data_IF_681456423567
#
_entry.id   IF_681456423567
#
_cell.length_a   1.000
_cell.length_b   1.000
_cell.length_c   1.000
_cell.angle_alpha   90.00
_cell.angle_beta   90.00
_cell.angle_gamma   90.00
#
_symmetry.space_group_name_H-M   'P 1'
#
loop_
_entity.id
_entity.type
_entity.pdbx_description
1 polymer ?
#
# COMPACT_ATOMS: atom_id res chain seq x y z
N UNK A 1 -3.55 27.24 13.78
CA UNK A 1 -5.17 27.93 13.08
C UNK A 1 -4.96 28.22 11.74
N UNK A 2 -5.87 27.72 10.97
CA UNK A 2 -6.12 27.76 10.09
C UNK A 2 -7.59 29.52 9.69
N UNK A 3 -7.52 30.41 9.12
CA UNK A 3 -8.54 31.13 9.02
C UNK A 3 -9.10 30.98 7.15
N UNK A 4 -10.78 30.60 7.43
CA UNK A 4 -11.06 30.81 5.84
C UNK A 4 -11.92 31.89 5.59
N UNK A 5 -11.58 32.37 4.25
CA UNK A 5 -12.78 33.95 3.67
C UNK A 5 -13.89 33.09 3.12
N UNK A 6 -15.15 32.58 4.18
CA UNK A 6 -16.59 32.56 3.89
C UNK A 6 -17.50 33.09 4.11
N UNK A 7 -18.44 33.53 3.72
CA UNK A 7 -19.40 34.24 4.29
C UNK A 7 -20.46 33.79 5.88
N UNK A 8 -20.00 32.50 5.48
CA UNK A 8 -21.34 31.42 6.13
C UNK A 8 -20.06 29.90 6.90
N UNK A 9 -20.23 29.96 7.65
CA UNK A 9 -20.13 28.64 8.45
C UNK A 9 -20.71 27.34 8.04
N UNK A 10 -20.50 26.76 6.89
CA UNK A 10 -21.69 25.50 6.64
C UNK A 10 -21.51 24.60 6.88
N UNK A 11 -22.81 24.02 7.18
CA UNK A 11 -22.91 22.53 8.46
C UNK A 11 -22.40 21.85 8.12
N UNK A 12 -21.37 21.27 6.85
CA UNK A 12 -20.10 20.59 6.95
C UNK A 12 -18.59 20.45 7.74
N UNK A 13 -18.76 21.92 7.80
CA UNK A 13 -17.42 22.43 8.52
C UNK A 13 -17.63 22.63 9.90
N UNK A 14 -18.94 22.87 10.73
CA UNK A 14 -19.41 22.64 11.73
C UNK A 14 -19.53 21.16 12.50
N UNK A 15 -19.65 20.29 11.59
CA UNK A 15 -19.54 18.65 12.13
C UNK A 15 -18.17 17.92 11.91
N UNK A 16 -16.98 18.96 11.63
CA UNK A 16 -15.77 18.31 12.25
C UNK A 16 -15.35 18.32 13.35
N UNK A 17 -16.07 19.07 14.70
CA UNK A 17 -15.50 19.09 15.41
C UNK A 17 -15.89 17.61 16.10
N UNK A 18 -16.73 16.73 16.13
CA UNK A 18 -16.45 15.63 16.56
C UNK A 18 -16.00 14.53 15.31
N UNK A 19 -14.85 14.73 14.58
CA UNK A 19 -14.35 13.77 14.00
C UNK A 19 -13.23 13.84 13.99
N UNK A 20 -12.74 14.06 14.95
CA UNK A 20 -11.04 13.63 15.54
C UNK A 20 -11.43 12.13 16.62
N UNK A 21 -11.04 11.54 16.60
CA UNK A 21 -11.02 10.64 17.86
C UNK A 21 -10.14 10.46 18.48
N UNK A 22 -10.00 10.07 19.63
CA UNK A 22 -9.65 10.01 21.20
C UNK A 22 -8.12 9.52 20.65
N UNK A 23 -7.87 8.77 19.85
CA UNK A 23 -7.00 7.77 19.35
C UNK A 23 -6.27 8.24 18.23
N UNK A 24 -6.79 9.42 17.83
CA UNK A 24 -5.10 10.08 17.11
C UNK A 24 -4.40 10.59 17.30
N UNK A 25 -3.36 10.29 16.85
CA UNK A 25 -1.80 10.26 16.97
C UNK A 25 -1.37 11.85 17.37
N UNK A 26 -1.86 12.75 16.52
CA UNK A 26 -1.30 13.75 16.08
C UNK A 26 -2.39 15.03 16.84
N UNK A 27 -3.56 14.98 16.19
CA UNK A 27 -4.70 15.79 16.94
C UNK A 27 -5.25 15.55 18.22
N UNK A 28 -5.49 16.57 18.96
CA UNK A 28 -6.31 16.53 20.39
C UNK A 28 -7.42 16.64 19.72
N UNK A 29 -8.09 17.84 19.05
CA UNK A 29 -9.18 18.42 19.20
C UNK A 29 -9.40 19.30 18.27
N UNK A 30 -10.43 19.22 17.76
CA UNK A 30 -10.81 20.39 16.12
C UNK A 30 -11.82 20.98 16.58
N UNK A 31 -11.63 22.54 16.29
CA UNK A 31 -12.73 23.30 16.95
C UNK A 31 -12.92 24.37 15.58
N UNK A 32 -14.29 24.92 15.29
CA UNK A 32 -14.45 25.41 14.11
C UNK A 32 -15.64 26.22 14.51
N UNK A 33 -15.65 27.62 14.47
CA UNK A 33 -16.98 28.83 14.60
C UNK A 33 -16.10 30.09 14.28
N UNK A 34 -17.67 31.04 14.03
CA UNK A 34 -16.89 32.84 13.33
C UNK A 34 -16.23 33.00 14.17
N UNK A 35 -15.08 33.43 13.60
CA UNK A 35 -14.13 34.36 14.22
C UNK A 35 -13.93 36.25 13.87
N UNK A 36 -14.69 36.29 12.55
CA UNK A 36 -15.36 37.74 12.81
C UNK A 36 -16.08 37.91 11.33
N UNK A 37 -16.79 38.94 11.03
CA UNK A 37 -17.65 38.69 9.70
C UNK A 37 -16.92 38.33 8.32
N UNK A 38 -17.10 37.54 7.92
CA UNK A 38 -16.51 37.01 6.63
C UNK A 38 -15.37 35.72 6.95
N UNK A 39 -15.09 35.62 7.83
CA UNK A 39 -13.73 34.41 8.73
C UNK A 39 -14.74 33.70 9.20
N UNK A 40 -13.96 32.63 9.01
CA UNK A 40 -14.53 30.90 9.79
C UNK A 40 -13.07 30.87 10.04
N UNK A 41 -12.91 30.37 11.23
CA UNK A 41 -11.79 30.05 11.76
C UNK A 41 -11.71 28.16 12.30
N UNK A 42 -10.80 27.87 11.73
CA UNK A 42 -10.64 26.52 12.23
C UNK A 42 -9.29 26.13 12.90
N UNK A 43 -9.58 25.82 14.52
CA UNK A 43 -8.22 25.18 15.50
C UNK A 43 -8.12 23.73 15.56
N UNK A 44 -6.70 23.91 15.42
CA UNK A 44 -6.18 22.01 15.73
C UNK A 44 -5.52 22.21 16.80
N UNK A 45 -6.18 21.39 17.65
CA UNK A 45 -5.16 21.28 18.79
C UNK A 45 -4.33 20.39 18.74
N UNK A 46 -3.09 20.14 18.82
CA UNK A 46 -2.10 19.13 18.72
C UNK A 46 -1.66 18.68 19.51
N UNK A 47 -1.24 16.99 19.34
CA UNK A 47 -0.59 16.60 20.45
C UNK A 47 1.35 16.78 20.42
N UNK A 48 1.57 16.80 19.68
CA UNK A 48 2.76 16.86 19.08
C UNK A 48 3.02 18.03 18.06
N UNK A 49 4.44 18.24 18.22
CA UNK A 49 5.05 19.15 17.01
C UNK A 49 4.75 18.74 15.38
N UNK A 50 4.16 19.45 14.61
CA UNK A 50 3.88 19.40 13.45
C UNK A 50 4.52 20.56 12.43
N UNK A 51 4.96 20.00 10.94
CA UNK A 51 4.79 20.91 9.78
C UNK A 51 3.42 20.95 8.95
N UNK A 52 2.38 22.10 8.93
CA UNK A 52 1.26 21.87 8.60
C UNK A 52 1.66 22.61 6.62
N UNK A 53 1.11 21.71 5.97
CA UNK A 53 1.10 22.76 3.98
C UNK A 53 -0.49 22.38 4.09
N UNK A 54 -0.92 23.78 3.43
CA UNK A 54 -2.14 23.86 2.99
C UNK A 54 -1.76 24.17 1.29
N UNK A 55 -2.65 23.73 0.63
CA UNK A 55 -2.80 23.84 -0.76
C UNK A 55 -4.28 23.53 -1.09
N UNK A 56 -4.83 23.76 -2.40
CA UNK A 56 -5.52 24.27 -3.37
C UNK A 56 -5.60 22.81 -4.20
N UNK A 57 -6.31 21.71 -4.39
CA UNK A 57 -7.03 21.06 -5.72
C UNK A 57 -7.87 21.30 -6.28
N UNK A 58 -7.73 21.05 -7.95
CA UNK A 58 -8.30 21.37 -8.89
C UNK A 58 -9.43 19.76 -8.73
N UNK A 59 -10.76 20.39 -9.70
CA UNK A 59 -11.78 19.31 -9.39
C UNK A 59 -11.05 17.61 -10.14
N UNK A 60 -11.51 16.93 -9.64
CA UNK A 60 -11.11 15.30 -10.27
C UNK A 60 -12.25 14.46 -9.92
N UNK A 61 -12.52 13.69 -11.01
CA UNK A 61 -13.90 12.72 -11.48
C UNK A 61 -15.05 13.38 -10.43
N UNK A 62 -15.61 12.64 -9.32
CA UNK A 62 -16.90 13.95 -8.82
C UNK A 62 -16.62 14.91 -7.64
N UNK A 63 -15.46 14.69 -7.35
CA UNK A 63 -14.74 16.14 -6.40
C UNK A 63 -14.53 17.52 -7.05
N UNK A 64 -15.30 18.26 -6.36
CA UNK A 64 -15.04 19.66 -6.59
C UNK A 64 -13.76 20.07 -6.37
N UNK A 65 -13.62 21.31 -5.86
CA UNK A 65 -12.51 22.30 -5.45
C UNK A 65 -12.46 21.55 -4.06
N UNK A 66 -10.68 21.62 -3.49
CA UNK A 66 -10.66 21.40 -2.42
C UNK A 66 -9.44 21.88 -1.71
N UNK A 67 -9.88 22.34 -0.82
CA UNK A 67 -8.82 23.28 0.24
C UNK A 67 -8.08 21.94 1.49
N UNK A 68 -6.97 21.64 0.83
CA UNK A 68 -6.09 20.38 1.80
C UNK A 68 -5.33 20.94 2.79
N UNK A 69 -5.29 20.22 4.11
CA UNK A 69 -4.56 21.07 5.12
C UNK A 69 -3.64 19.39 5.84
N UNK A 70 -2.38 19.37 4.58
CA UNK A 70 -1.83 18.23 5.36
C UNK A 70 -0.80 18.45 6.81
N UNK A 71 -0.67 17.39 7.36
CA UNK A 71 -0.26 17.46 8.98
C UNK A 71 1.32 16.30 9.18
N UNK A 72 2.13 17.12 8.97
CA UNK A 72 3.37 16.41 8.99
C UNK A 72 3.82 16.22 10.35
N UNK A 73 4.40 15.27 10.92
CA UNK A 73 4.97 14.57 12.16
C UNK A 73 6.27 15.53 12.48
N UNK A 74 6.93 16.73 12.58
CA UNK A 74 8.23 17.34 13.21
C UNK A 74 9.45 16.20 13.12
N UNK A 75 8.79 15.30 13.73
CA UNK A 75 9.36 14.22 14.07
C UNK A 75 9.12 12.88 13.65
N UNK A 76 9.39 12.36 12.77
CA UNK A 76 9.28 11.25 11.60
C UNK A 76 8.79 10.11 13.25
N UNK A 77 7.53 9.50 13.29
CA UNK A 77 7.56 8.21 14.16
C UNK A 77 8.35 7.26 13.41
N UNK A 78 9.38 6.62 13.83
CA UNK A 78 10.21 5.23 13.28
C UNK A 78 8.70 4.12 13.15
N UNK A 79 8.33 3.87 11.77
CA UNK A 79 7.73 2.82 11.51
C UNK A 79 8.16 1.32 12.02
N UNK A 80 9.53 1.45 12.45
CA UNK A 80 10.29 0.06 12.49
C UNK A 80 9.71 0.17 14.63
N UNK A 81 9.97 1.21 15.57
CA UNK A 81 9.61 0.82 16.43
C UNK A 81 7.91 1.26 16.80
N UNK A 82 7.38 1.72 16.24
CA UNK A 82 5.63 1.34 16.36
C UNK A 82 5.27 0.06 16.49
N UNK A 83 6.38 -0.96 15.21
CA UNK A 83 5.92 -2.16 15.22
C UNK A 83 6.58 -3.18 16.09
N UNK A 84 7.56 -2.71 16.55
CA UNK A 84 8.41 -3.43 17.80
C UNK A 84 7.23 -3.29 19.24
N UNK A 85 6.58 -1.94 19.15
CA UNK A 85 5.90 -1.50 20.22
C UNK A 85 4.35 -2.14 19.95
N UNK A 86 3.68 -2.18 19.03
CA UNK A 86 2.69 -2.95 18.95
C UNK A 86 3.44 -4.58 18.84
N UNK A 87 3.85 -4.98 18.49
CA UNK A 87 4.40 -7.05 18.63
C UNK A 87 5.20 -7.13 19.83
N UNK A 88 4.85 -6.23 21.17
CA UNK A 88 5.52 -6.82 22.03
C UNK A 88 6.07 -8.11 22.52
N UNK A 89 6.01 -9.13 21.55
CA UNK A 89 5.67 -10.85 21.84
C UNK A 89 6.71 -11.26 20.78
N UNK A 90 7.58 -10.64 20.00
CA UNK A 90 8.44 -11.31 19.69
C UNK A 90 9.64 -11.82 20.41
N UNK A 91 9.89 -13.42 20.44
CA UNK A 91 10.71 -13.69 21.45
C UNK A 91 12.21 -13.16 20.83
N UNK A 92 12.89 -12.49 21.85
CA UNK A 92 14.42 -11.90 21.64
C UNK A 92 15.31 -13.02 21.65
N UNK A 93 15.99 -13.40 20.68
CA UNK A 93 16.91 -14.51 20.38
C UNK A 93 17.89 -13.91 21.58
N UNK A 94 18.47 -14.41 22.68
CA UNK A 94 19.35 -13.78 23.21
C UNK A 94 20.46 -14.28 22.57
N UNK A 95 21.53 -13.67 22.55
CA UNK A 95 23.04 -14.29 21.87
C UNK A 95 23.69 -15.30 22.89
N UNK A 96 23.87 -15.97 21.65
CA UNK A 96 24.33 -17.38 22.63
C UNK A 96 25.59 -16.59 22.98
N UNK A 97 25.53 -17.03 24.07
CA UNK A 97 27.37 -17.12 24.10
C UNK A 97 28.40 -17.87 23.60
N UNK A 98 29.71 -17.26 23.19
CA UNK A 98 30.54 -17.87 21.95
C UNK A 98 30.92 -18.62 22.73
N UNK A 99 30.52 -19.76 22.22
CA UNK A 99 31.26 -21.55 22.99
C UNK A 99 31.88 -21.84 21.90
N UNK A 100 32.80 -22.63 21.71
CA UNK A 100 33.98 -23.14 21.07
C UNK A 100 33.62 -23.81 20.07
N UNK A 101 34.09 -23.63 18.43
CA UNK A 101 33.24 -24.47 17.65
C UNK A 101 34.26 -26.15 17.46
N UNK A 102 33.31 -26.93 17.31
CA UNK A 102 33.26 -28.00 16.85
C UNK A 102 33.35 -28.02 15.36
N UNK A 103 34.48 -28.96 14.85
CA UNK A 103 34.02 -29.08 13.38
C UNK A 103 33.21 -30.54 13.12
N UNK A 104 32.06 -29.99 12.58
CA UNK A 104 31.56 -30.90 11.74
C UNK A 104 29.69 -31.34 11.91
N UNK A 105 28.89 -29.82 12.05
CA UNK A 105 27.90 -29.86 11.89
C UNK A 105 27.51 -28.97 10.95
N UNK A 106 26.67 -29.74 10.07
CA UNK A 106 26.00 -29.14 8.41
C UNK A 106 25.30 -28.07 9.15
N UNK A 107 25.52 -26.82 9.15
CA UNK A 107 24.80 -25.50 9.37
C UNK A 107 23.42 -25.65 9.20
N UNK A 108 22.49 -26.06 9.63
CA UNK A 108 20.78 -25.88 9.40
C UNK A 108 20.77 -24.51 9.08
N UNK A 109 20.59 -24.21 7.74
CA UNK A 109 19.88 -22.92 7.48
C UNK A 109 18.83 -22.27 8.39
N UNK A 110 18.69 -21.82 9.22
CA UNK A 110 18.46 -21.20 10.08
C UNK A 110 16.85 -20.17 8.62
N UNK A 111 16.03 -20.46 8.33
CA UNK A 111 15.50 -20.35 7.48
C UNK A 111 14.65 -18.85 7.67
N UNK A 112 15.10 -17.90 7.33
CA UNK A 112 14.39 -16.21 7.68
C UNK A 112 13.00 -16.37 7.36
N UNK A 113 11.80 -15.69 8.37
CA UNK A 113 11.00 -15.72 7.64
C UNK A 113 10.44 -15.15 6.52
N UNK A 114 9.58 -15.04 5.52
CA UNK A 114 9.64 -14.70 4.65
C UNK A 114 8.18 -13.20 4.62
N UNK A 115 8.65 -11.75 4.85
CA UNK A 115 8.28 -10.86 5.05
C UNK A 115 7.24 -10.39 3.72
N UNK A 116 5.84 -10.21 3.60
CA UNK A 116 4.77 -9.96 2.91
C UNK A 116 4.11 -8.60 3.09
N UNK A 117 4.32 -7.52 1.99
CA UNK A 117 3.48 -6.32 2.62
C UNK A 117 2.34 -6.26 1.24
N UNK A 118 1.38 -6.63 2.21
CA UNK A 118 -0.17 -6.42 1.41
C UNK A 118 -0.89 -5.00 1.35
N UNK A 119 -1.28 -4.65 0.45
CA UNK A 119 -1.47 -3.57 0.08
C UNK A 119 -2.92 -3.82 -0.35
N UNK A 120 -3.78 -3.05 0.32
CA UNK A 120 -5.12 -2.91 -0.41
C UNK A 120 -5.72 -1.56 -0.26
N UNK A 121 -5.95 -1.43 -1.88
CA UNK A 121 -5.86 -0.52 -2.53
C UNK A 121 -6.63 0.58 -2.41
N UNK A 122 -6.67 1.87 -2.27
CA UNK A 122 -7.28 2.78 -1.98
C UNK A 122 -7.55 3.33 -0.79
N UNK A 123 -8.46 4.26 -0.13
CA UNK A 123 -8.62 4.04 1.21
C UNK A 123 -8.86 6.08 1.39
N UNK A 124 -9.61 6.01 2.50
CA UNK A 124 -10.40 7.49 2.82
C UNK A 124 -10.89 8.32 1.94
N UNK A 125 -10.80 9.40 1.28
CA UNK A 125 -11.46 9.83 0.31
C UNK A 125 -11.24 9.24 -1.02
N UNK A 126 -10.22 8.30 -1.43
CA UNK A 126 -10.13 7.59 -2.62
C UNK A 126 -11.05 6.21 -1.88
N UNK A 127 -12.49 6.56 -2.72
CA UNK A 127 -13.03 5.04 -2.78
C UNK A 127 -12.90 3.97 -3.39
N UNK A 128 -11.80 4.22 -4.30
CA UNK A 128 -11.61 3.12 -5.40
C UNK A 128 -12.88 3.50 -6.83
N UNK A 129 -12.87 2.01 -7.70
CA UNK A 129 -14.57 1.76 -8.40
C UNK A 129 -15.55 2.09 -7.11
N UNK A 130 -16.58 2.09 -7.60
CA UNK A 130 -18.22 2.02 -7.11
C UNK A 130 -18.98 1.29 -7.72
N UNK A 131 -19.51 0.13 -7.23
CA UNK A 131 -20.34 -1.21 -8.18
C UNK A 131 -21.45 -0.90 -8.16
N UNK A 132 -22.28 -1.29 -8.85
CA UNK A 132 -24.04 -0.88 -8.78
C UNK A 132 -24.71 -0.64 -7.60
N UNK A 133 -24.40 -1.78 -7.02
CA UNK A 133 -24.81 -1.95 -5.62
C UNK A 133 -24.12 -1.23 -4.64
N UNK A 134 -23.31 -0.05 -5.00
CA UNK A 134 -23.31 0.83 -4.27
C UNK A 134 -21.57 0.55 -3.28
N UNK A 135 -21.58 -0.92 -3.47
CA UNK A 135 -19.95 -1.39 -3.05
C UNK A 135 -19.20 -0.52 -3.55
N UNK A 136 -18.07 -0.42 -2.44
CA UNK A 136 -17.04 0.30 -2.72
C UNK A 136 -15.72 -0.53 -2.72
N UNK A 137 -14.77 -0.54 -3.85
CA UNK A 137 -13.60 -1.34 -3.81
C UNK A 137 -12.73 -0.98 -2.60
N UNK A 138 -12.26 0.34 -1.79
CA UNK A 138 -11.75 0.59 -0.86
C UNK A 138 -11.78 -0.44 0.50
N UNK A 139 -13.24 -0.76 0.53
CA UNK A 139 -13.92 -1.62 1.85
C UNK A 139 -13.57 -3.29 1.57
N UNK A 140 -14.06 -3.62 0.24
CA UNK A 140 -14.01 -4.79 -0.41
C UNK A 140 -12.17 -5.15 0.15
N UNK A 141 -11.30 -4.37 -1.18
CA UNK A 141 -9.60 -5.03 -1.11
C UNK A 141 -9.05 -4.73 0.49
N UNK A 142 -9.78 -3.86 1.78
CA UNK A 142 -9.00 -3.94 3.04
C UNK A 142 -9.71 -5.25 3.75
N UNK A 143 -10.93 -5.72 3.32
CA UNK A 143 -11.13 -7.02 3.80
C UNK A 143 -10.43 -7.97 3.38
N UNK A 144 -10.32 -8.29 1.69
CA UNK A 144 -9.57 -9.37 1.32
C UNK A 144 -7.86 -9.20 1.69
N UNK A 145 -7.65 -8.03 2.01
CA UNK A 145 -5.70 -7.67 2.60
C UNK A 145 -6.13 -8.12 3.58
N UNK A 146 -7.20 -8.23 4.81
CA UNK A 146 -7.29 -8.74 6.20
C UNK A 146 -7.25 -9.95 6.17
N UNK A 147 -8.01 -10.83 5.42
CA UNK A 147 -8.39 -12.19 5.35
C UNK A 147 -7.02 -13.41 4.57
N UNK A 148 -6.39 -12.07 3.85
CA UNK A 148 -5.31 -12.85 2.96
C UNK A 148 -3.76 -12.70 4.16
N UNK A 149 -3.63 -11.77 5.14
CA UNK A 149 -2.83 -11.50 6.43
C UNK A 149 -3.21 -12.46 7.05
N UNK A 150 -4.33 -12.76 7.93
CA UNK A 150 -4.74 -13.79 8.78
C UNK A 150 -3.58 -15.45 8.02
N UNK A 151 -4.48 -15.51 7.18
CA UNK A 151 -3.42 -16.40 6.21
C UNK A 151 -2.21 -16.82 5.95
N UNK A 152 -1.45 -15.98 5.89
CA UNK A 152 0.08 -16.15 5.40
C UNK A 152 0.72 -15.32 7.17
N UNK A 153 -0.02 -15.25 8.19
CA UNK A 153 0.34 -14.96 9.65
C UNK A 153 0.06 -16.66 10.30
N UNK A 154 -0.59 -17.12 9.75
CA UNK A 154 -0.75 -18.98 9.87
C UNK A 154 0.65 -19.22 9.68
N UNK A 155 1.14 -19.28 8.68
CA UNK A 155 2.16 -19.66 7.49
C UNK A 155 3.40 -19.53 8.54
N UNK A 156 4.14 -20.55 9.07
CA UNK A 156 5.37 -20.88 10.35
C UNK A 156 6.51 -20.24 9.88
N UNK A 157 6.65 -20.19 8.50
CA UNK A 157 7.74 -19.33 7.55
C UNK A 157 7.57 -18.12 7.20
N UNK A 158 6.11 -17.39 7.60
CA UNK A 158 5.88 -16.16 6.86
C UNK A 158 5.21 -15.10 7.51
N UNK A 159 5.35 -13.95 7.89
CA UNK A 159 4.24 -13.03 8.30
C UNK A 159 4.21 -11.53 7.12
N UNK A 160 2.62 -11.55 7.44
CA UNK A 160 2.43 -10.30 7.00
C UNK A 160 2.21 -8.60 7.34
N UNK A 161 2.41 -7.88 6.81
CA UNK A 161 2.03 -6.31 7.13
C UNK A 161 1.13 -5.62 5.91
N UNK A 162 0.29 -5.40 6.33
CA UNK A 162 -0.79 -4.66 5.45
C UNK A 162 0.25 -2.90 5.80
N UNK A 163 -0.26 -2.38 4.37
CA UNK A 163 0.07 -0.99 4.59
C UNK A 163 -0.71 0.01 4.97
N UNK A 164 -2.08 -0.26 4.94
CA UNK A 164 -2.90 0.42 5.54
C UNK A 164 -4.08 -0.92 6.07
N UNK A 165 -4.07 -0.26 7.12
CA UNK A 165 -5.41 -1.55 8.50
C UNK A 165 -6.14 -1.23 8.70
N UNK A 166 -6.94 0.44 8.37
CA UNK A 166 -8.27 0.87 8.63
C UNK A 166 -8.37 1.79 7.12
N UNK A 167 -9.76 2.17 7.10
CA UNK A 167 -10.09 3.26 6.27
C UNK A 167 -9.72 4.85 6.23
N UNK A 168 -8.24 4.49 5.21
CA UNK A 168 -7.69 6.16 5.08
C UNK A 168 -6.75 6.06 4.01
N UNK A 169 -6.58 7.22 3.73
CA UNK A 169 -6.12 6.61 2.57
C UNK A 169 -4.56 6.91 2.43
N UNK A 170 -3.49 5.76 1.71
CA UNK A 170 -2.10 6.12 2.22
C UNK A 170 -1.62 6.57 0.91
N UNK A 171 -0.71 7.39 0.57
CA UNK A 171 -0.20 8.32 -1.07
C UNK A 171 0.18 6.92 -1.39
N UNK A 172 0.56 6.43 -3.31
CA UNK A 172 1.09 5.43 -3.64
C UNK A 172 2.37 5.16 -3.26
N UNK A 173 3.85 6.66 -3.53
CA UNK A 173 5.10 6.65 -3.20
C UNK A 173 5.00 6.32 -1.08
N UNK A 174 3.97 6.56 -0.61
CA UNK A 174 4.07 6.13 1.02
C UNK A 174 4.14 4.56 1.22
N UNK A 175 3.39 3.64 0.14
CA UNK A 175 2.75 2.70 -0.10
C UNK A 175 4.29 1.65 -0.53
N UNK A 176 4.96 2.25 -1.48
CA UNK A 176 6.19 1.65 -1.94
C UNK A 176 7.43 1.84 -0.81
N UNK A 177 7.23 3.06 -0.31
CA UNK A 177 8.43 3.10 1.32
C UNK A 177 8.25 2.51 2.42
N UNK A 178 6.81 2.04 2.85
CA UNK A 178 6.61 1.45 3.65
C UNK A 178 7.18 -0.36 3.35
N UNK A 179 6.95 -0.63 2.28
CA UNK A 179 7.56 -2.29 1.70
C UNK A 179 9.23 -1.89 1.71
N UNK A 180 9.84 -1.09 1.60
CA UNK A 180 11.31 -1.13 1.15
C UNK A 180 11.71 -0.60 2.96
N UNK A 181 11.29 0.06 3.55
CA UNK A 181 11.43 0.29 4.80
C UNK A 181 11.89 -0.92 5.61
N UNK A 182 10.56 -1.35 5.46
CA UNK A 182 10.79 -3.37 6.47
C UNK A 182 11.49 -4.19 5.53
N UNK A 183 12.01 -3.91 4.28
CA UNK A 183 12.71 -4.70 3.59
C UNK A 183 11.67 -5.58 3.28
N UNK A 184 10.58 -5.75 2.92
CA UNK A 184 9.76 -6.92 1.92
C UNK A 184 10.38 -7.84 1.20
N UNK A 185 10.20 -9.19 1.33
CA UNK A 185 10.45 -9.60 0.35
C UNK A 185 9.45 -10.11 -0.99
N UNK A 186 8.11 -9.56 -0.71
CA UNK A 186 7.02 -9.76 -1.68
C UNK A 186 6.20 -8.11 -1.17
N UNK A 187 5.62 -7.59 -2.41
CA UNK A 187 4.53 -6.64 -2.41
C UNK A 187 3.84 -7.14 -3.04
N UNK A 188 2.30 -7.10 -2.53
CA UNK A 188 1.38 -7.65 -3.12
C UNK A 188 -0.35 -6.70 -3.22
N UNK A 189 -0.18 -5.77 -4.11
CA UNK A 189 -1.64 -4.73 -4.28
C UNK A 189 -2.64 -5.67 -4.45
N UNK A 190 -3.98 -5.14 -3.61
CA UNK A 190 -4.84 -5.98 -3.85
C UNK A 190 -5.77 -5.21 -3.98
N UNK A 191 -6.78 -5.08 -5.50
CA UNK A 191 -7.70 -4.28 -6.16
C UNK A 191 -9.31 -4.85 -6.50
N UNK A 192 -10.01 -4.39 -7.08
CA UNK A 192 -11.42 -4.85 -7.63
C UNK A 192 -12.01 -3.73 -8.29
N UNK A 193 -11.19 -3.76 -9.87
CA UNK A 193 -11.50 -2.03 -10.01
C UNK A 193 -12.70 -2.65 -10.68
N UNK A 194 -13.32 -1.27 -11.58
CA UNK A 194 -14.16 -1.11 -12.62
C UNK A 194 -13.54 -1.35 -14.14
N UNK A 195 -14.09 -1.92 -15.06
CA UNK A 195 -13.87 -2.13 -16.12
C UNK A 195 -14.63 -1.47 -17.39
N UNK A 196 -13.99 -0.88 -18.40
CA UNK A 196 -15.27 0.28 -19.25
C UNK A 196 -16.43 -0.88 -19.14
N UNK A 197 -16.15 -1.85 -19.90
CA UNK A 197 -16.89 -2.65 -20.51
C UNK A 197 -17.97 -3.73 -19.33
N UNK A 198 -18.96 -3.37 -18.69
CA UNK A 198 -19.86 -3.49 -17.56
C UNK A 198 -20.26 -5.25 -17.84
N UNK A 199 -19.45 -5.79 -18.86
CA UNK A 199 -19.69 -7.75 -18.72
C UNK A 199 -18.45 -8.21 -18.97
N UNK A 200 -17.15 -7.37 -18.35
CA UNK A 200 -15.94 -7.88 -17.81
C UNK A 200 -16.20 -8.69 -16.59
N UNK A 201 -15.48 -9.46 -16.56
CA UNK A 201 -15.15 -10.53 -15.44
C UNK A 201 -13.94 -11.27 -14.98
N UNK A 202 -13.76 -11.74 -14.36
CA UNK A 202 -12.65 -12.33 -13.94
C UNK A 202 -11.70 -11.94 -13.31
N UNK A 203 -10.39 -12.63 -12.67
CA UNK A 203 -9.28 -11.93 -12.21
C UNK A 203 -7.76 -11.71 -13.16
N UNK A 204 -6.96 -10.76 -12.73
CA UNK A 204 -5.70 -10.27 -13.46
C UNK A 204 -4.70 -10.28 -12.86
N UNK A 205 -3.70 -10.46 -13.24
CA UNK A 205 -2.38 -9.76 -12.59
C UNK A 205 -1.64 -8.88 -13.06
N UNK A 206 -0.84 -8.18 -12.72
CA UNK A 206 -0.26 -7.15 -13.17
C UNK A 206 1.04 -6.87 -12.81
N UNK A 207 2.09 -6.43 -13.01
CA UNK A 207 3.39 -6.67 -13.09
C UNK A 207 3.89 -5.07 -13.12
N UNK A 208 5.16 -4.66 -12.97
CA UNK A 208 5.79 -3.17 -13.35
C UNK A 208 6.31 -3.77 -14.64
N UNK A 209 6.00 -2.38 -15.95
CA UNK A 209 6.50 -2.32 -16.98
C UNK A 209 7.81 -0.98 -17.03
N UNK A 210 9.38 -1.01 -16.75
CA UNK A 210 9.71 -0.09 -17.27
C UNK A 210 9.68 0.52 -18.95
N UNK A 211 8.77 0.36 -19.89
CA UNK A 211 8.50 0.50 -20.97
C UNK A 211 7.66 0.79 -21.75
N UNK A 212 6.64 -0.42 -22.47
CA UNK A 212 5.33 -0.13 -22.42
C UNK A 212 4.35 -1.33 -21.98
N UNK A 213 2.98 -0.44 -21.67
CA UNK A 213 2.17 -1.47 -21.00
C UNK A 213 2.41 -2.58 -22.52
N UNK A 214 1.72 -3.87 -21.67
CA UNK A 214 1.11 -5.25 -22.72
C UNK A 214 0.24 -5.09 -23.33
N UNK A 215 -0.91 -4.20 -22.81
CA UNK A 215 -2.39 -3.87 -23.85
C UNK A 215 -2.55 -2.42 -23.52
N UNK A 216 -3.33 -1.87 -23.93
CA UNK A 216 -4.19 -0.30 -23.70
C UNK A 216 -4.49 -0.76 -22.72
N UNK A 217 -5.50 -1.87 -22.35
CA UNK A 217 -6.49 -2.07 -21.24
C UNK A 217 -5.35 -1.99 -19.80
N UNK A 218 -4.31 -2.37 -19.78
CA UNK A 218 -3.29 -2.57 -19.22
C UNK A 218 -2.67 -0.70 -18.57
N UNK A 219 -2.58 -0.20 -19.42
CA UNK A 219 -2.12 1.07 -19.70
C UNK A 219 -3.15 1.91 -18.85
N UNK A 220 -4.53 1.63 -19.44
CA UNK A 220 -5.52 2.62 -19.15
C UNK A 220 -6.11 2.41 -17.62
N UNK A 221 -5.84 1.15 -17.28
CA UNK A 221 -6.10 0.80 -15.38
C UNK A 221 -4.50 1.49 -14.99
N UNK A 222 -3.61 1.40 -15.30
CA UNK A 222 -2.51 1.83 -14.77
C UNK A 222 -2.69 3.58 -14.42
N UNK A 223 -2.92 4.22 -15.35
CA UNK A 223 -3.66 5.76 -15.62
C UNK A 223 -4.22 5.64 -14.66
N UNK A 224 -5.57 4.94 -14.36
CA UNK A 224 -6.77 5.31 -13.34
C UNK A 224 -5.81 4.97 -12.01
N UNK A 225 -5.15 4.28 -11.65
CA UNK A 225 -4.63 3.60 -10.41
C UNK A 225 -3.32 4.85 -10.30
N UNK A 226 -2.83 5.14 -10.76
CA UNK A 226 -1.88 6.34 -10.98
C UNK A 226 -2.67 7.57 -10.57
N UNK A 227 -3.76 7.59 -11.04
CA UNK A 227 -4.54 9.19 -10.25
C UNK A 227 -5.29 8.95 -9.17
N UNK A 228 -5.17 7.86 -8.42
CA UNK A 228 -5.70 8.07 -6.84
C UNK A 228 -4.79 8.75 -6.20
N UNK A 229 -3.72 8.89 -5.90
CA UNK A 229 -3.22 10.32 -5.55
C UNK A 229 -4.25 11.64 -5.40
N UNK A 230 -4.20 11.97 -6.47
CA UNK A 230 -5.19 13.13 -6.91
C UNK A 230 -6.11 13.26 -6.18
N UNK A 231 -7.50 12.36 -5.82
CA UNK A 231 -8.52 11.55 -5.71
C UNK A 231 -8.34 12.03 -4.08
N UNK A 232 -6.90 11.18 -3.55
CA UNK A 232 -6.97 10.96 -2.09
C UNK A 232 -6.37 12.31 -1.31
N UNK A 233 -6.27 13.59 -2.25
CA UNK A 233 -5.62 15.08 -2.26
C UNK A 233 -4.23 15.12 -2.05
N UNK A 234 -3.39 14.42 -2.68
CA UNK A 234 -1.73 14.54 -2.67
C UNK A 234 -1.66 15.50 -3.13
N UNK A 235 -0.56 16.54 -2.72
CA UNK A 235 0.15 17.55 -3.50
C UNK A 235 1.46 16.91 -4.57
N UNK A 236 0.76 16.76 -5.49
CA UNK A 236 1.88 16.52 -6.53
C UNK A 236 2.89 17.53 -6.80
N UNK A 237 2.87 19.01 -6.38
CA UNK A 237 3.23 19.99 -6.53
C UNK A 237 4.37 19.73 -6.29
N UNK A 238 5.00 19.06 -5.35
CA UNK A 238 5.85 18.72 -4.35
C UNK A 238 6.70 17.30 -4.71
N UNK A 239 7.72 18.02 -6.21
CA UNK A 239 8.31 17.35 -6.66
C UNK A 239 9.03 16.42 -5.55
N UNK A 240 8.67 15.01 -5.53
CA UNK A 240 9.61 14.02 -4.23
C UNK A 240 10.88 13.52 -5.16
N UNK A 241 11.63 14.37 -4.72
CA UNK A 241 12.99 14.26 -5.50
C UNK A 241 13.35 12.56 -5.63
N UNK A 242 12.16 11.83 -4.46
CA UNK A 242 12.83 9.95 -4.40
C UNK A 242 11.67 9.46 -5.62
N UNK A 243 11.34 9.86 -6.01
CA UNK A 243 10.60 9.35 -7.28
C UNK A 243 11.17 9.51 -8.73
N UNK A 244 11.77 10.82 -9.16
CA UNK A 244 13.18 11.20 -9.97
C UNK A 244 14.31 10.49 -10.17
N UNK A 245 14.43 9.43 -8.37
CA UNK A 245 16.22 9.18 -8.68
C UNK A 245 16.07 7.72 -8.80
N UNK A 246 14.92 7.28 -8.96
CA UNK A 246 14.51 5.83 -8.96
C UNK A 246 14.38 4.86 -10.39
N UNK A 247 14.85 5.55 -11.09
CA UNK A 247 15.11 5.38 -13.08
C UNK A 247 16.03 5.14 -13.22
N UNK A 248 16.50 3.71 -13.33
CA UNK A 248 17.36 3.34 -14.29
C UNK A 248 18.59 2.96 -13.64
N UNK A 249 18.62 1.40 -12.40
CA UNK A 249 19.23 0.48 -12.33
C UNK A 249 18.69 -1.40 -13.13
N UNK A 250 19.38 -1.68 -13.09
CA UNK A 250 19.56 -3.25 -13.99
C UNK A 250 18.83 -3.89 -12.73
N UNK A 251 19.17 -3.72 -11.24
CA UNK A 251 18.38 -4.11 -10.45
C UNK A 251 16.83 -4.36 -10.94
N UNK A 252 16.15 -3.24 -11.36
CA UNK A 252 15.29 -3.08 -11.75
C UNK A 252 14.70 -4.12 -12.74
N UNK A 253 15.31 -4.45 -13.57
CA UNK A 253 15.26 -5.44 -14.41
C UNK A 253 15.15 -7.06 -14.50
N UNK A 254 15.58 -7.15 -13.05
CA UNK A 254 15.79 -8.32 -12.00
C UNK A 254 14.57 -8.79 -11.73
N UNK A 255 14.06 -7.14 -10.60
CA UNK A 255 12.80 -7.21 -9.70
C UNK A 255 11.47 -7.60 -10.62
N UNK A 256 11.89 -7.12 -11.89
CA UNK A 256 10.37 -7.21 -13.08
C UNK A 256 9.96 -8.49 -13.06
N UNK A 257 11.25 -9.37 -13.84
CA UNK A 257 11.30 -10.75 -13.92
C UNK A 257 10.95 -11.66 -12.95
N UNK A 258 11.37 -11.29 -11.57
CA UNK A 258 10.74 -11.63 -9.99
C UNK A 258 9.45 -11.68 -9.82
N UNK A 259 8.48 -10.48 -10.23
CA UNK A 259 7.43 -10.18 -10.39
C UNK A 259 6.24 -10.56 -11.13
N UNK A 260 7.05 -10.75 -12.84
CA UNK A 260 6.41 -11.50 -13.59
C UNK A 260 6.39 -13.43 -12.99
N UNK A 261 7.08 -13.73 -12.39
CA UNK A 261 7.57 -15.44 -11.96
C UNK A 261 6.30 -15.23 -10.88
N UNK A 262 6.40 -14.06 -9.59
CA UNK A 262 5.47 -14.01 -8.99
C UNK A 262 3.87 -14.19 -9.33
N UNK A 263 4.24 -13.39 -10.01
CA UNK A 263 2.45 -12.77 -10.83
C UNK A 263 1.95 -14.02 -11.19
N UNK A 264 2.74 -15.05 -12.66
CA UNK A 264 2.23 -16.14 -13.08
C UNK A 264 1.89 -17.07 -11.99
N UNK A 265 2.64 -17.53 -10.71
CA UNK A 265 2.13 -18.25 -9.62
C UNK A 265 0.80 -17.99 -9.22
N UNK A 266 0.70 -16.34 -8.77
CA UNK A 266 -0.60 -16.24 -8.06
C UNK A 266 -2.01 -16.30 -9.35
N UNK A 267 -1.62 -15.78 -10.71
CA UNK A 267 -2.88 -15.74 -11.78
C UNK A 267 -3.22 -16.98 -11.62
N UNK A 268 -2.47 -18.40 -11.69
CA UNK A 268 -2.59 -19.99 -12.15
C UNK A 268 -3.44 -19.80 -11.06
N UNK A 269 -3.09 -19.80 -9.63
CA UNK A 269 -4.18 -20.36 -8.59
C UNK A 269 -5.58 -19.36 -8.42
N UNK A 270 -5.50 -18.16 -8.70
CA UNK A 270 -6.87 -17.79 -9.12
C UNK A 270 -7.56 -18.11 -10.15
N UNK A 271 -7.07 -18.67 -11.39
CA UNK A 271 -7.73 -19.53 -12.41
C UNK A 271 -8.61 -20.91 -11.70
N UNK A 272 -8.32 -21.23 -10.50
CA UNK A 272 -8.81 -22.42 -9.85
C UNK A 272 -10.08 -21.88 -9.22
N UNK A 273 -10.53 -20.61 -8.66
CA UNK A 273 -11.32 -20.20 -8.31
C UNK A 273 -12.19 -19.04 -9.04
N UNK A 274 -11.72 -18.58 -9.87
CA UNK A 274 -12.41 -17.31 -10.82
C UNK A 274 -11.95 -17.57 -12.33
N UNK A 275 -12.40 -17.13 -13.23
CA UNK A 275 -12.62 -17.06 -14.63
C UNK A 275 -11.19 -16.27 -14.40
N UNK A 276 -10.40 -16.36 -15.23
CA UNK A 276 -8.72 -15.03 -15.66
C UNK A 276 -9.35 -14.41 -16.69
N UNK A 277 -9.77 -13.01 -16.71
CA UNK A 277 -9.95 -12.05 -17.58
C UNK A 277 -8.67 -12.06 -18.41
N UNK A 278 -7.31 -11.87 -18.02
CA UNK A 278 -6.31 -12.54 -19.26
C UNK A 278 -5.68 -13.74 -18.49
N UNK A 279 -4.97 -14.40 -19.44
CA UNK A 279 -4.56 -15.70 -19.26
C UNK A 279 -2.86 -15.54 -19.02
N UNK A 280 -2.47 -14.69 -18.77
CA UNK A 280 -1.27 -14.20 -18.69
C UNK A 280 -0.74 -12.98 -17.63
N UNK A 281 -0.15 -12.60 -17.22
CA UNK A 281 0.67 -11.77 -16.09
C UNK A 281 0.93 -10.01 -17.30
N UNK A 282 -0.12 -9.31 -17.23
CA UNK A 282 -0.01 -7.72 -17.66
C UNK A 282 1.30 -7.00 -17.31
N UNK A 283 1.31 -6.16 -18.11
CA UNK A 283 2.50 -5.31 -17.15
C UNK A 283 2.14 -3.63 -17.91
N UNK A 284 2.42 -2.96 -16.89
CA UNK A 284 2.00 -1.23 -16.85
C UNK A 284 2.69 -0.49 -15.85
N UNK A 285 2.52 0.93 -16.10
CA UNK A 285 3.37 1.80 -15.21
C UNK A 285 2.58 1.86 -14.01
N UNK A 286 2.36 1.00 -13.27
CA UNK A 286 1.82 1.30 -11.93
C UNK A 286 3.19 1.82 -10.78
N UNK A 287 2.10 3.14 -10.35
CA UNK A 287 3.16 3.83 -9.79
C UNK A 287 3.21 2.73 -8.18
N UNK A 288 2.40 2.03 -7.79
CA UNK A 288 2.59 1.74 -6.41
C UNK A 288 3.34 0.35 -6.75
N UNK A 289 3.72 -0.07 -8.08
CA UNK A 289 4.66 -1.08 -8.23
C UNK A 289 6.19 -0.60 -8.41
N UNK A 290 6.27 0.38 -8.21
CA UNK A 290 7.74 0.76 -8.73
C UNK A 290 8.97 0.64 -7.52
N UNK A 291 8.84 -0.55 -6.70
CA UNK A 291 9.93 -0.60 -5.80
C UNK A 291 11.34 -1.25 -6.74
N UNK A 292 12.48 -0.74 -6.63
CA UNK A 292 13.26 -1.39 -7.69
C UNK A 292 14.11 -2.32 -6.79
N UNK A 293 13.87 -2.94 -5.43
CA UNK A 293 14.03 -3.71 -4.98
C UNK A 293 13.32 -5.14 -4.12
N UNK A 294 11.88 -4.93 -4.73
CA UNK A 294 11.24 -5.59 -3.87
C UNK A 294 10.02 -6.21 -5.45
N UNK A 295 10.11 -7.67 -5.40
CA UNK A 295 8.99 -8.16 -6.65
C UNK A 295 7.42 -7.51 -6.21
N UNK A 296 7.24 -7.26 -7.28
CA UNK A 296 5.56 -6.74 -6.78
C UNK A 296 4.50 -6.92 -7.59
N UNK A 297 3.19 -7.25 -7.19
CA UNK A 297 2.41 -7.41 -8.06
C UNK A 297 1.16 -6.73 -7.33
N UNK A 298 0.29 -6.46 -8.49
CA UNK A 298 -1.10 -5.80 -8.26
C UNK A 298 -2.03 -6.89 -9.01
N UNK A 299 -3.32 -7.22 -7.75
CA UNK A 299 -3.90 -8.32 -8.40
C UNK A 299 -5.34 -7.71 -8.14
N UNK A 300 -6.28 -7.64 -9.57
CA UNK A 300 -7.27 -7.34 -9.55
C UNK A 300 -8.13 -8.95 -9.33
N UNK A 301 -8.75 -8.78 -8.41
CA UNK A 301 -9.40 -10.14 -7.92
C UNK A 301 -11.06 -10.52 -8.25
N UNK A 302 -11.49 -9.18 -8.56
CA UNK A 302 -12.60 -9.37 -10.19
C UNK A 302 -13.01 -7.86 -10.25
N UNK A 303 -13.79 -7.61 -11.00
CA UNK A 303 -14.02 -6.22 -11.66
C UNK A 303 -15.77 -5.72 -10.76
N UNK A 304 -15.76 -4.88 -10.21
CA UNK A 304 -16.33 -4.33 -9.01
C UNK A 304 -17.84 -3.92 -9.93
N UNK A 305 -17.38 -3.58 -11.30
CA UNK A 305 -18.48 -3.22 -12.20
C UNK A 305 -19.25 -4.01 -13.17
N UNK A 306 -18.89 -5.42 -12.61
CA UNK A 306 -20.26 -6.39 -12.66
C UNK A 306 -21.03 -6.48 -11.63
N UNK A 307 -22.65 -6.51 -11.97
CA UNK A 307 -23.10 -6.83 -10.86
C UNK A 307 -22.67 -8.24 -10.14
N UNK A 308 -22.79 -9.22 -10.92
CA UNK A 308 -22.59 -10.59 -10.36
C UNK A 308 -21.31 -10.63 -9.72
N UNK A 309 -20.44 -10.37 -10.34
CA UNK A 309 -18.99 -10.21 -9.17
C UNK A 309 -19.09 -8.98 -8.24
N UNK A 310 -19.43 -8.03 -8.25
CA UNK A 310 -19.24 -6.73 -6.90
C UNK A 310 -20.79 -7.97 -5.97
N UNK A 311 -21.40 -9.21 -6.55
CA UNK A 311 -22.23 -9.78 -5.37
C UNK A 311 -21.18 -10.67 -4.54
N UNK A 312 -20.35 -11.34 -5.36
CA UNK A 312 -19.78 -12.39 -4.89
C UNK A 312 -18.37 -11.76 -4.17
N UNK A 313 -18.07 -10.44 -4.64
CA UNK A 313 -16.89 -9.58 -3.83
C UNK A 313 -17.38 -9.15 -2.48
N UNK A 314 -18.62 -8.87 -1.90
CA UNK A 314 -19.48 -8.97 -0.97
C UNK A 314 -19.75 -10.26 -0.41
N UNK A 315 -19.61 -11.33 -0.95
CA UNK A 315 -19.47 -13.06 0.03
C UNK A 315 -18.54 -13.05 0.44
N UNK A 316 -18.46 -13.12 2.15
CA UNK A 316 -17.38 -13.38 3.18
C UNK A 316 -16.29 -15.17 2.10
N UNK A 317 -17.11 -15.62 1.90
CA UNK A 317 -16.61 -17.18 1.19
C UNK A 317 -15.70 -16.92 0.24
N UNK A 318 -16.20 -16.33 -0.36
CA UNK A 318 -15.75 -15.71 -1.93
C UNK A 318 -14.50 -15.32 -1.68
N UNK A 319 -14.48 -13.79 -1.28
CA UNK A 319 -13.20 -13.13 -0.08
C UNK A 319 -12.18 -14.34 0.54
N UNK A 320 -12.78 -15.45 1.25
CA UNK A 320 -11.52 -16.45 1.49
C UNK A 320 -11.08 -17.22 0.67
N UNK A 321 -11.78 -17.37 -0.33
CA UNK A 321 -11.32 -18.30 -1.75
C UNK A 321 -10.19 -17.66 -2.36
N UNK A 322 -10.65 -16.42 -2.47
CA UNK A 322 -9.67 -15.18 -3.43
C UNK A 322 -8.05 -15.55 -2.42
N UNK A 323 -8.38 -15.11 -0.71
CA UNK A 323 -7.09 -14.74 -0.28
C UNK A 323 -6.31 -16.09 -0.46
N UNK A 324 -7.15 -17.25 0.19
CA UNK A 324 -6.03 -18.77 -0.15
C UNK A 324 -5.71 -18.67 -1.48
N UNK A 325 -6.26 -18.34 -2.63
CA UNK A 325 -5.55 -18.51 -3.88
C UNK A 325 -4.61 -17.96 -4.19
N UNK A 326 -4.59 -16.85 -3.67
CA UNK A 326 -3.40 -15.59 -3.60
C UNK A 326 -2.15 -16.13 -2.96
N UNK A 327 -2.13 -16.65 -1.52
CA UNK A 327 -1.83 -17.38 -0.78
C UNK A 327 -0.67 -18.22 -0.90
N UNK A 328 -1.52 -19.59 -1.66
CA UNK A 328 -1.20 -20.71 -2.62
C UNK A 328 -0.35 -20.19 -3.24
N UNK A 329 -0.64 -18.77 -4.34
CA UNK A 329 0.52 -18.67 -5.47
C UNK A 329 1.83 -18.08 -5.09
N UNK A 330 1.56 -17.04 -3.42
CA UNK A 330 2.62 -16.80 -3.21
C UNK A 330 3.60 -17.70 -2.42
N UNK A 331 3.44 -18.73 -2.13
CA UNK A 331 3.50 -20.28 -1.01
C UNK A 331 4.29 -20.69 -2.79
N UNK A 332 3.60 -20.81 -3.71
CA UNK A 332 4.39 -21.91 -4.66
C UNK A 332 5.84 -20.96 -5.33
N UNK A 333 5.50 -20.05 -5.22
CA UNK A 333 6.50 -18.69 -5.49
C UNK A 333 7.97 -19.02 -4.72
N UNK A 334 7.67 -18.73 -3.66
CA UNK A 334 8.55 -18.71 -2.58
C UNK A 334 9.41 -20.65 -2.16
N UNK A 335 8.49 -21.04 -2.47
CA UNK A 335 8.77 -22.40 -2.83
C UNK A 335 10.40 -22.67 -4.00
N UNK A 336 10.03 -21.99 -4.58
CA UNK A 336 10.85 -21.74 -5.92
C UNK A 336 12.03 -21.04 -5.79
N UNK A 337 11.99 -19.65 -4.68
CA UNK A 337 12.61 -18.44 -4.86
C UNK A 337 12.62 -17.99 -2.96
N UNK A 338 13.54 -19.04 -2.72
CA UNK A 338 13.22 -18.68 -1.02
C UNK A 338 14.00 -17.36 -0.94
N UNK A 339 13.24 -16.55 0.55
CA UNK A 339 14.35 -15.24 1.19
C UNK A 339 15.57 -15.21 1.00
N UNK A 340 16.08 -14.72 0.87
CA UNK A 340 17.30 -14.50 0.68
C UNK A 340 17.86 -13.89 1.89
N UNK A 341 19.39 -14.43 2.69
CA UNK A 341 19.35 -13.50 4.01
C UNK A 341 19.51 -12.29 3.47
N UNK A 342 19.24 -11.04 4.21
CA UNK A 342 19.99 -9.87 3.89
C UNK A 342 21.22 -9.92 4.53
N UNK A 343 21.98 -9.08 3.82
CA UNK A 343 23.02 -8.87 4.13
C UNK A 343 23.36 -7.81 5.24
N UNK A 344 24.27 -7.73 6.26
CA UNK A 344 24.48 -7.04 7.66
C UNK A 344 24.60 -5.85 6.74
N UNK A 345 23.83 -4.73 6.75
CA UNK A 345 24.57 -3.43 6.59
C UNK A 345 25.66 -3.09 7.10
N UNK A 346 26.84 -3.09 6.53
CA UNK A 346 28.19 -2.55 6.90
C UNK A 346 27.89 -0.98 7.16
N UNK A 347 27.74 -0.96 8.37
CA UNK A 347 28.53 0.13 9.23
C UNK A 347 29.54 0.77 9.37
N UNK A 348 29.51 1.29 8.01
CA UNK A 348 31.45 2.11 7.80
C UNK A 348 32.06 2.08 6.33
N UNK A 349 31.55 2.66 5.54
CA UNK A 349 32.07 3.64 5.07
C UNK A 349 32.55 4.79 5.30
N UNK A 350 33.61 4.59 6.02
CA UNK A 350 34.08 6.44 6.47
C UNK A 350 34.45 6.58 5.09
N UNK A 351 34.11 8.33 5.06
CA UNK A 351 34.98 8.98 4.34
C UNK A 351 36.46 8.87 3.97
N UNK A 352 36.76 8.67 2.31
CA UNK A 352 37.76 8.91 1.85
C UNK A 352 38.46 10.13 2.62
N UNK A 353 39.66 9.64 3.27
CA UNK A 353 40.83 11.01 3.46
C UNK A 353 41.12 11.52 2.11
N UNK A 354 41.09 12.47 1.42
CA UNK A 354 41.24 13.13 0.50
C UNK A 354 43.12 13.54 1.28
N UNK A 355 44.03 12.59 0.69
CA UNK A 355 45.41 13.10 0.74
C UNK A 355 45.57 13.93 -0.16
N UNK A 356 46.44 14.56 0.25
CA UNK A 356 47.23 16.29 -0.36
C UNK A 356 48.13 15.70 -2.06
#
# INVERSE_FOLDING_TARGET
MLDLEIADLPPALAELNGKVTADDPYIQGLRVGRNRPGIVRLVLDLKTEVKPQVFALAPVAAYGHRLVLDIYPATPLDPLAALIEADGKLPRAEPAAAGESAPGAESAKVARLALIVIDPGHGGEDPGAIGRLVSREKDITLTIARRLKALVDAEPNMRALLTRDRDFYLPLAARVDKARKVRADLFVSVHADAFVRPNARGSSVFALSGKRATSEAARLLAKQENDSDLIGGVNLDVKDKYLAQTLLDLSQTATIDYSLRLGSSVLKRLGSVNTLHKARVEQAGFAVLKAPDVPSILVETAFISNPEEEKRLNDEEYQDQLARAILSGIRDYIAKHPPRPHSPLTAGASPLALRD
#
